data_IF_626383156643
#
_entry.id   IF_626383156643
#
_cell.length_a   1.000
_cell.length_b   1.000
_cell.length_c   1.000
_cell.angle_alpha   90.00
_cell.angle_beta   90.00
_cell.angle_gamma   90.00
#
_symmetry.space_group_name_H-M   'P 1'
#
loop_
_entity.id
_entity.type
_entity.pdbx_description
1 polymer ?
#
# COMPACT_ATOMS: atom_id res chain seq x y z
N UNK A 1 -88.97 -3.28 13.74
CA UNK A 1 -88.48 -3.31 14.49
C UNK A 1 -88.62 -4.98 14.61
N UNK A 2 -86.66 -4.86 14.73
CA UNK A 2 -85.56 -4.00 14.65
C UNK A 2 -84.80 -5.43 14.01
N UNK A 3 -83.41 -4.80 13.01
CA UNK A 3 -82.59 -5.71 12.79
C UNK A 3 -81.26 -5.32 14.01
N UNK A 4 -80.74 -6.77 14.01
CA UNK A 4 -79.10 -7.13 14.28
C UNK A 4 -78.44 -8.38 14.73
N UNK A 5 -78.28 -9.22 14.02
CA UNK A 5 -76.65 -9.66 13.11
C UNK A 5 -76.18 -10.26 14.96
N UNK A 6 -75.56 -11.24 14.23
CA UNK A 6 -75.24 -12.11 14.71
C UNK A 6 -73.25 -11.77 15.25
N UNK A 7 -72.65 -11.52 15.90
CA UNK A 7 -70.92 -10.68 15.82
C UNK A 7 -70.48 -12.55 16.08
N UNK A 8 -70.46 -13.23 15.02
CA UNK A 8 -68.98 -13.87 14.90
C UNK A 8 -67.94 -12.92 14.91
N UNK A 9 -66.97 -13.26 16.19
CA UNK A 9 -65.55 -12.67 15.94
C UNK A 9 -64.60 -13.86 15.82
N UNK A 10 -64.40 -13.84 14.69
CA UNK A 10 -63.25 -14.81 14.13
C UNK A 10 -61.64 -14.39 14.84
N UNK A 11 -61.15 -15.16 16.29
CA UNK A 11 -60.06 -15.39 16.62
C UNK A 11 -59.13 -14.99 15.61
N UNK A 12 -57.94 -14.02 15.58
CA UNK A 12 -56.89 -13.79 14.74
C UNK A 12 -55.91 -14.72 15.37
N UNK A 13 -56.08 -15.92 14.56
CA UNK A 13 -54.91 -16.41 14.80
C UNK A 13 -53.68 -15.92 14.79
N UNK A 14 -52.71 -15.21 15.14
CA UNK A 14 -51.67 -14.64 14.93
C UNK A 14 -50.22 -16.24 14.48
N UNK A 15 -50.71 -16.17 13.01
CA UNK A 15 -49.49 -17.17 12.46
C UNK A 15 -48.00 -16.75 13.31
N UNK A 16 -47.70 -17.52 14.36
CA UNK A 16 -46.39 -17.47 14.87
C UNK A 16 -45.70 -18.30 13.75
N UNK A 17 -44.91 -17.27 12.76
CA UNK A 17 -43.87 -18.27 11.43
C UNK A 17 -42.64 -18.51 12.35
N UNK A 18 -42.76 -19.75 12.91
CA UNK A 18 -42.23 -20.79 13.33
C UNK A 18 -40.58 -20.58 12.43
N UNK A 19 -39.70 -20.54 13.56
CA UNK A 19 -38.07 -20.14 12.92
C UNK A 19 -37.87 -21.96 12.68
N UNK A 20 -38.65 -22.11 11.26
CA UNK A 20 -37.86 -23.30 10.52
C UNK A 20 -37.10 -22.77 9.34
N UNK A 21 -37.02 -21.51 9.16
CA UNK A 21 -37.26 -21.47 7.32
C UNK A 21 -35.20 -21.05 7.34
N UNK A 22 -34.50 -21.51 8.05
CA UNK A 22 -33.15 -21.29 8.20
C UNK A 22 -32.43 -22.48 7.74
N UNK A 23 -33.00 -23.90 7.26
CA UNK A 23 -32.64 -25.12 6.49
C UNK A 23 -33.16 -25.53 4.87
N UNK A 24 -34.26 -24.68 5.21
CA UNK A 24 -34.61 -24.60 3.83
C UNK A 24 -34.39 -23.47 2.84
N UNK A 25 -33.98 -22.63 2.93
CA UNK A 25 -33.07 -21.05 3.03
C UNK A 25 -32.03 -21.28 2.69
N UNK A 26 -30.98 -22.15 3.50
CA UNK A 26 -29.92 -21.91 3.69
C UNK A 26 -28.65 -21.89 2.24
N UNK A 27 -29.37 -21.76 1.04
CA UNK A 27 -28.24 -21.84 -0.01
C UNK A 27 -28.96 -20.63 -0.21
N UNK A 28 -29.53 -19.97 -0.43
CA UNK A 28 -29.80 -18.30 -0.47
C UNK A 28 -28.46 -17.71 0.25
N UNK A 29 -28.15 -18.04 2.05
CA UNK A 29 -27.22 -17.28 2.50
C UNK A 29 -26.05 -17.53 2.00
N UNK A 30 -25.94 -19.05 1.43
CA UNK A 30 -24.68 -19.42 0.97
C UNK A 30 -24.45 -18.92 -0.57
N UNK A 31 -24.99 -18.49 -1.16
CA UNK A 31 -25.05 -17.86 -2.40
C UNK A 31 -24.83 -16.36 -2.11
N UNK A 32 -25.43 -15.63 -1.22
CA UNK A 32 -25.25 -14.18 -0.69
C UNK A 32 -23.64 -14.44 -0.37
N UNK A 33 -22.96 -14.99 0.44
CA UNK A 33 -21.90 -15.07 1.39
C UNK A 33 -20.64 -15.10 -0.04
N UNK A 34 -21.36 -16.27 -1.23
CA UNK A 34 -20.13 -16.50 -2.14
C UNK A 34 -20.25 -15.18 -3.04
N UNK A 35 -21.24 -15.02 -3.45
CA UNK A 35 -21.12 -13.41 -4.17
C UNK A 35 -20.06 -12.17 -3.74
N UNK A 36 -20.69 -12.19 -2.01
CA UNK A 36 -19.66 -10.84 -0.82
C UNK A 36 -18.43 -11.17 -1.15
N UNK A 37 -17.59 -12.55 -1.10
CA UNK A 37 -16.25 -13.23 -0.80
C UNK A 37 -15.86 -13.03 -2.16
N UNK A 38 -16.92 -13.19 -3.57
CA UNK A 38 -16.23 -12.86 -5.06
C UNK A 38 -15.55 -11.14 -5.36
N UNK A 39 -16.56 -10.46 -5.14
CA UNK A 39 -16.59 -9.05 -5.11
C UNK A 39 -15.55 -8.39 -3.80
N UNK A 40 -15.34 -8.90 -2.66
CA UNK A 40 -14.55 -8.48 -2.05
C UNK A 40 -12.86 -9.44 -2.36
N UNK A 41 -13.04 -10.62 -2.70
CA UNK A 41 -12.21 -10.90 -3.49
C UNK A 41 -11.12 -10.00 -4.59
N UNK A 42 -12.44 -10.00 -5.65
CA UNK A 42 -11.75 -9.32 -7.02
C UNK A 42 -11.49 -7.81 -6.93
N UNK A 43 -12.20 -6.80 -5.95
CA UNK A 43 -11.63 -5.91 -5.51
C UNK A 43 -10.70 -5.46 -4.61
N UNK A 44 -10.52 -6.39 -3.63
CA UNK A 44 -8.83 -7.22 -3.33
C UNK A 44 -7.80 -6.91 -4.06
N UNK A 45 -8.27 -8.05 -5.28
CA UNK A 45 -7.00 -7.89 -6.25
C UNK A 45 -7.31 -6.56 -7.12
N UNK A 46 -7.60 -5.76 -7.35
CA UNK A 46 -8.26 -4.95 -8.33
C UNK A 46 -7.09 -3.90 -7.58
N UNK A 47 -7.56 -3.77 -6.47
CA UNK A 47 -6.49 -2.86 -5.52
C UNK A 47 -5.63 -2.86 -5.23
N UNK A 48 -5.07 -4.24 -4.79
CA UNK A 48 -3.39 -4.45 -4.99
C UNK A 48 -2.62 -4.59 -6.29
N UNK A 49 -3.12 -4.59 -7.61
CA UNK A 49 -2.46 -4.32 -8.30
C UNK A 49 -2.60 -2.81 -9.18
N UNK A 50 -3.29 -2.57 -8.76
CA UNK A 50 -4.01 -1.11 -9.04
C UNK A 50 -2.58 -0.07 -7.82
N UNK A 51 -2.62 -0.50 -6.92
CA UNK A 51 -1.50 0.39 -5.57
C UNK A 51 -0.08 -0.28 -6.48
N UNK A 52 -0.04 -1.37 -6.97
CA UNK A 52 1.30 -1.84 -7.32
C UNK A 52 1.73 -0.86 -8.34
N UNK A 53 0.83 -0.88 -9.40
CA UNK A 53 1.10 -0.29 -10.64
C UNK A 53 1.40 1.19 -10.79
N UNK A 54 0.78 1.64 -9.37
CA UNK A 54 0.57 3.60 -8.94
C UNK A 54 2.06 3.54 -8.15
N UNK A 55 2.91 2.72 -7.28
CA UNK A 55 3.84 2.65 -6.70
C UNK A 55 5.08 2.52 -7.57
N UNK A 56 4.97 1.44 -8.50
CA UNK A 56 6.07 1.40 -9.09
C UNK A 56 6.26 2.89 -9.71
N UNK A 57 5.49 3.24 -10.42
CA UNK A 57 5.19 4.77 -10.71
C UNK A 57 5.93 5.75 -9.85
N UNK A 58 5.34 6.22 -8.84
CA UNK A 58 6.09 6.57 -7.79
C UNK A 58 6.99 6.76 -7.81
N UNK A 59 7.71 5.25 -7.13
CA UNK A 59 9.15 5.08 -6.73
C UNK A 59 10.02 5.34 -7.91
N UNK A 60 9.83 5.19 -9.47
CA UNK A 60 10.56 6.15 -10.22
C UNK A 60 10.66 7.55 -10.16
N UNK A 61 9.21 8.27 -10.55
CA UNK A 61 8.64 9.60 -9.70
C UNK A 61 9.90 10.13 -8.72
N UNK A 62 9.67 9.56 -7.78
CA UNK A 62 10.16 9.87 -6.30
C UNK A 62 11.97 9.88 -6.51
N UNK A 63 12.53 8.72 -7.38
CA UNK A 63 13.79 8.46 -7.54
C UNK A 63 14.52 9.56 -8.07
N UNK A 64 13.80 9.90 -9.27
CA UNK A 64 13.86 10.87 -10.23
C UNK A 64 14.30 12.43 -9.73
N UNK A 65 12.84 12.30 -9.50
CA UNK A 65 12.80 13.94 -8.16
C UNK A 65 13.89 13.84 -6.95
N UNK A 66 14.29 12.93 -6.49
CA UNK A 66 15.42 13.24 -6.00
C UNK A 66 16.62 13.18 -6.40
N UNK A 67 17.12 12.48 -7.65
CA UNK A 67 18.49 13.29 -8.20
C UNK A 67 18.27 14.36 -9.07
N UNK A 68 17.52 15.27 -9.45
CA UNK A 68 17.00 15.85 -9.73
C UNK A 68 17.26 17.70 -8.25
N UNK A 69 16.49 17.10 -7.33
CA UNK A 69 16.89 17.57 -6.31
C UNK A 69 18.36 18.05 -5.72
N UNK A 70 19.08 16.70 -5.54
CA UNK A 70 20.12 16.58 -5.24
C UNK A 70 21.30 17.20 -6.55
N UNK A 71 20.91 17.70 -7.94
CA UNK A 71 21.75 17.79 -8.60
C UNK A 71 21.78 19.75 -8.54
N UNK A 72 20.40 20.04 -8.51
CA UNK A 72 20.21 21.38 -8.09
C UNK A 72 20.75 21.95 -6.87
N UNK A 73 20.45 21.33 -5.63
CA UNK A 73 21.57 21.78 -4.38
C UNK A 73 22.72 21.87 -4.25
N UNK A 74 23.98 22.47 -3.83
CA UNK A 74 25.12 23.32 -3.88
C UNK A 74 25.51 22.10 -3.03
N UNK A 75 25.56 21.02 -3.29
CA UNK A 75 26.21 19.73 -2.61
C UNK A 75 24.86 19.09 -1.52
N UNK A 76 25.05 17.72 -1.33
CA UNK A 76 24.38 16.70 -0.38
C UNK A 76 24.39 16.72 0.45
N UNK A 77 24.14 18.16 1.01
CA UNK A 77 24.05 18.23 2.56
C UNK A 77 22.54 18.39 3.74
N UNK A 78 22.03 17.30 3.07
CA UNK A 78 20.79 17.23 4.20
C UNK A 78 21.25 16.21 5.25
N UNK A 79 21.50 16.26 6.74
CA UNK A 79 22.14 15.32 7.10
C UNK A 79 21.00 14.74 8.37
N UNK A 80 19.85 14.58 7.75
CA UNK A 80 18.83 13.10 8.43
C UNK A 80 17.51 12.94 7.44
N UNK A 81 17.37 12.45 7.23
CA UNK A 81 16.02 11.75 6.99
C UNK A 81 14.89 12.56 6.87
N UNK A 82 14.63 13.29 7.78
CA UNK A 82 13.71 13.89 8.36
C UNK A 82 13.54 15.13 7.51
N UNK A 83 14.75 15.85 6.93
CA UNK A 83 15.23 16.59 6.41
C UNK A 83 15.21 16.88 5.09
N UNK A 84 15.58 15.59 4.40
CA UNK A 84 15.51 15.33 3.16
C UNK A 84 14.23 14.52 2.28
N UNK A 85 13.32 13.88 3.65
CA UNK A 85 11.97 14.12 3.00
C UNK A 85 11.09 15.38 3.23
N UNK A 86 11.29 15.68 4.20
CA UNK A 86 10.65 17.18 4.42
C UNK A 86 11.30 18.12 3.06
N UNK A 87 12.05 18.39 2.46
CA UNK A 87 12.75 19.16 1.63
C UNK A 87 11.76 18.67 0.03
N UNK A 88 12.00 17.39 0.17
CA UNK A 88 11.03 16.53 -1.02
C UNK A 88 9.99 17.50 -1.30
N UNK A 89 8.81 16.65 -0.26
CA UNK A 89 7.67 17.40 0.10
C UNK A 89 7.34 18.72 0.24
N UNK A 90 8.79 19.77 0.62
CA UNK A 90 8.48 21.31 -0.07
C UNK A 90 8.62 21.79 -1.12
N UNK A 91 9.19 20.90 -2.10
CA UNK A 91 9.78 21.19 -3.43
C UNK A 91 8.46 20.97 -4.28
N UNK A 92 7.68 20.00 -3.75
CA UNK A 92 6.69 19.70 -4.76
C UNK A 92 7.62 18.53 -5.26
N UNK A 93 8.55 17.85 -4.88
CA UNK A 93 9.53 16.53 -6.23
C UNK A 93 8.33 15.34 -5.59
N UNK A 94 7.20 14.98 -4.65
CA UNK A 94 6.85 14.15 -4.47
C UNK A 94 5.88 14.14 -5.14
N UNK A 95 5.12 12.47 -5.64
CA UNK A 95 3.63 12.57 -6.43
C UNK A 95 2.73 12.83 -5.80
N UNK A 96 2.21 13.72 -6.55
CA UNK A 96 0.46 13.98 -5.84
C UNK A 96 -0.60 13.52 -5.67
N UNK A 97 -0.66 11.79 -5.88
CA UNK A 97 -0.77 11.28 -5.39
C UNK A 97 -1.02 10.58 -3.93
N UNK A 98 0.24 10.66 -3.34
CA UNK A 98 0.76 10.38 -2.17
C UNK A 98 0.47 10.68 -1.00
N UNK A 99 0.08 10.09 0.41
CA UNK A 99 -0.14 10.60 1.54
C UNK A 99 0.57 11.57 2.00
N UNK A 100 0.67 12.80 2.28
CA UNK A 100 1.36 13.63 3.11
C UNK A 100 0.88 13.97 4.21
N UNK A 101 1.70 13.74 5.22
CA UNK A 101 1.18 14.23 6.79
C UNK A 101 1.61 15.15 7.53
N UNK A 102 1.42 16.05 8.51
CA UNK A 102 2.08 17.10 8.40
C UNK A 102 1.91 18.32 7.41
N UNK A 103 2.48 19.62 8.00
CA UNK A 103 2.36 21.04 7.49
C UNK A 103 4.01 21.00 6.10
N UNK A 104 3.64 21.02 5.13
CA UNK A 104 4.30 20.78 3.93
C UNK A 104 4.97 21.54 3.73
N UNK A 105 4.92 22.92 4.44
CA UNK A 105 6.22 23.92 4.41
C UNK A 105 6.91 24.19 5.48
N UNK A 106 6.80 22.94 6.71
CA UNK A 106 7.42 22.87 8.02
C UNK A 106 8.90 22.40 7.46
N UNK A 107 9.08 21.33 6.24
CA UNK A 107 10.70 20.59 6.09
C UNK A 107 10.48 19.29 7.10
N UNK A 108 9.04 19.18 7.56
CA UNK A 108 9.50 17.70 8.51
C UNK A 108 8.20 17.17 8.01
N UNK A 109 7.34 17.20 7.55
CA UNK A 109 6.49 16.55 6.68
C UNK A 109 6.97 15.51 6.14
N UNK A 110 6.14 14.40 6.43
CA UNK A 110 5.94 13.04 6.40
C UNK A 110 5.48 12.02 5.19
N UNK A 111 6.01 11.28 4.64
CA UNK A 111 5.67 10.76 3.00
C UNK A 111 5.18 9.75 3.22
N UNK A 112 4.26 8.85 2.88
CA UNK A 112 3.57 7.71 2.94
C UNK A 112 2.75 6.41 1.68
N UNK A 113 3.22 5.61 1.68
CA UNK A 113 2.68 4.96 0.47
C UNK A 113 1.07 4.28 0.48
N UNK A 114 0.31 3.91 -0.28
CA UNK A 114 -0.88 3.67 -0.53
C UNK A 114 -1.04 2.41 0.54
N UNK A 115 -0.53 1.73 1.24
CA UNK A 115 -0.67 0.77 2.12
C UNK A 115 -0.51 1.66 3.82
N UNK A 116 -0.10 2.55 3.99
CA UNK A 116 -0.03 3.56 5.07
C UNK A 116 1.14 3.33 5.69
N UNK A 117 2.61 2.63 4.80
CA UNK A 117 4.18 2.56 5.23
C UNK A 117 4.48 4.05 5.13
N UNK A 118 5.46 4.26 6.12
CA UNK A 118 6.30 5.35 5.89
C UNK A 118 6.90 5.46 4.59
N UNK A 119 7.25 6.37 3.68
CA UNK A 119 8.16 6.85 2.35
C UNK A 119 9.08 7.50 3.12
N UNK A 120 10.47 7.20 2.73
CA UNK A 120 11.66 8.25 3.63
C UNK A 120 12.62 8.43 2.46
N UNK A 121 12.91 9.50 2.28
CA UNK A 121 14.47 9.34 1.77
C UNK A 121 15.79 9.61 3.10
N UNK A 122 16.83 8.85 2.93
CA UNK A 122 17.90 9.49 3.61
C UNK A 122 19.32 9.66 2.36
N UNK A 123 20.17 10.60 3.09
CA UNK A 123 21.17 10.65 2.46
C UNK A 123 22.21 9.68 2.77
N UNK A 124 23.33 9.12 1.10
CA UNK A 124 24.57 8.30 1.48
C UNK A 124 25.81 8.56 1.27
N UNK A 125 26.50 8.63 1.90
CA UNK A 125 28.02 9.06 1.92
C UNK A 125 28.68 7.54 1.25
N UNK A 126 28.93 7.88 0.37
CA UNK A 126 30.07 6.82 -0.23
C UNK A 126 31.45 7.61 -0.62
N UNK A 127 32.16 6.78 -0.10
CA UNK A 127 33.71 7.01 -0.10
C UNK A 127 34.19 8.34 0.41
N UNK A 128 33.30 8.77 1.00
CA UNK A 128 33.81 10.58 1.91
C UNK A 128 32.97 11.40 1.84
N UNK A 129 32.08 10.84 0.28
CA UNK A 129 31.19 12.24 -0.17
C UNK A 129 29.47 11.76 0.33
N UNK A 130 28.76 12.53 0.36
CA UNK A 130 27.40 12.59 -0.08
C UNK A 130 27.25 12.80 -1.50
N UNK A 131 27.02 11.69 -1.93
CA UNK A 131 26.95 11.23 -3.52
C UNK A 131 25.60 10.48 -3.53
N UNK A 132 24.99 9.82 -2.69
CA UNK A 132 23.78 9.15 -2.78
C UNK A 132 22.66 9.46 -2.13
N UNK A 133 21.65 8.53 -2.02
CA UNK A 133 20.42 7.97 -1.53
C UNK A 133 19.82 7.46 -1.27
N UNK A 134 19.14 7.02 -0.04
CA UNK A 134 18.06 5.50 0.05
C UNK A 134 16.56 6.20 -0.10
N UNK A 135 15.82 5.49 -1.11
CA UNK A 135 14.24 5.63 -0.92
C UNK A 135 13.85 4.51 -0.01
N UNK A 136 13.54 4.20 1.16
CA UNK A 136 12.77 3.38 1.75
C UNK A 136 11.24 3.52 1.88
N UNK A 137 10.66 2.49 1.59
CA UNK A 137 9.15 1.56 1.71
C UNK A 137 9.22 1.28 3.29
N UNK A 138 8.12 1.13 3.57
CA UNK A 138 7.57 0.66 4.84
C UNK A 138 6.14 -0.35 4.81
N UNK A 139 6.03 -1.14 5.37
CA UNK A 139 4.33 -2.07 5.42
C UNK A 139 4.07 -2.03 3.85
N UNK A 140 5.17 -2.60 3.13
CA UNK A 140 5.00 -3.32 2.15
C UNK A 140 4.08 -5.16 2.11
N UNK A 141 3.18 -5.01 1.01
CA UNK A 141 2.27 -6.26 1.23
C UNK A 141 3.56 -7.29 0.50
N UNK A 142 3.36 -8.65 0.81
CA UNK A 142 4.00 -9.19 0.63
C UNK A 142 3.72 -9.76 -1.48
N UNK A 143 2.64 -9.79 -1.66
CA UNK A 143 2.30 -9.52 -3.60
C UNK A 143 3.03 -8.14 -4.33
N UNK A 144 2.72 -7.24 -3.18
CA UNK A 144 3.67 -5.79 -3.53
C UNK A 144 4.86 -5.79 -3.58
N UNK A 145 5.72 -6.56 -2.82
CA UNK A 145 6.94 -6.79 -2.39
C UNK A 145 7.76 -7.67 -3.57
N UNK A 146 7.02 -8.82 -4.17
CA UNK A 146 7.55 -9.75 -4.96
C UNK A 146 7.89 -8.86 -6.06
N UNK A 147 5.94 -7.73 -6.97
CA UNK A 147 6.03 -7.39 -7.41
C UNK A 147 7.23 -5.89 -8.17
N UNK A 148 7.13 -5.33 -7.18
CA UNK A 148 7.69 -4.02 -7.19
C UNK A 148 9.29 -4.27 -7.34
N UNK A 149 9.90 -5.28 -6.72
CA UNK A 149 11.42 -5.28 -6.42
C UNK A 149 11.59 -6.31 -7.76
N UNK A 150 10.92 -6.71 -8.34
CA UNK A 150 11.44 -7.18 -9.68
C UNK A 150 11.23 -6.71 -10.98
N UNK A 151 10.09 -5.75 -10.70
CA UNK A 151 10.14 -4.56 -11.87
C UNK A 151 11.11 -4.14 -11.86
N UNK A 152 11.29 -3.26 -10.97
CA UNK A 152 12.15 -2.38 -10.25
C UNK A 152 13.75 -2.84 -10.58
N UNK A 153 14.27 -3.86 -10.43
CA UNK A 153 15.31 -4.49 -10.78
C UNK A 153 15.47 -4.66 -12.63
N UNK A 154 14.53 -4.89 -13.26
CA UNK A 154 14.21 -4.76 -14.72
C UNK A 154 14.12 -3.38 -15.64
N UNK A 155 13.71 -2.30 -14.68
CA UNK A 155 13.63 -1.19 -14.91
C UNK A 155 15.28 0.17 -14.63
N UNK A 156 15.82 -1.08 -13.81
CA UNK A 156 17.21 -0.08 -13.59
C UNK A 156 17.37 1.21 -12.54
N UNK A 157 16.09 1.51 -12.25
CA UNK A 157 16.00 3.13 -11.71
C UNK A 157 16.81 3.17 -10.53
N UNK A 158 17.59 2.16 -9.57
CA UNK A 158 18.45 2.31 -8.70
C UNK A 158 19.27 1.42 -8.97
N UNK A 159 20.44 1.60 -8.11
CA UNK A 159 21.73 0.87 -8.29
C UNK A 159 21.83 -0.30 -7.53
N UNK A 160 20.68 -0.04 -6.15
CA UNK A 160 21.22 -1.03 -5.19
C UNK A 160 19.41 -1.44 -4.30
N UNK A 161 19.09 -2.92 -4.39
CA UNK A 161 17.82 -3.15 -3.75
C UNK A 161 17.84 -4.16 -2.75
N UNK A 162 17.49 -3.44 -1.58
CA UNK A 162 17.43 -4.32 -0.12
C UNK A 162 15.69 -4.81 -0.13
N UNK A 163 16.09 -6.14 0.17
CA UNK A 163 14.82 -6.69 0.71
C UNK A 163 14.67 -6.84 2.12
N UNK A 164 13.54 -6.45 2.92
CA UNK A 164 13.89 -6.63 4.18
C UNK A 164 15.51 -6.32 5.15
N UNK A 165 15.95 -7.65 5.39
CA UNK A 165 17.84 -7.43 5.76
C UNK A 165 18.60 -8.20 4.96
N UNK A 166 18.01 -8.29 3.47
CA UNK A 166 18.74 -8.60 2.18
C UNK A 166 19.18 -7.65 1.25
N UNK A 167 20.29 -7.87 1.22
CA UNK A 167 20.45 -6.30 -0.01
C UNK A 167 21.26 -7.50 -1.12
N UNK A 168 20.80 -6.74 -1.98
CA UNK A 168 21.28 -6.75 -3.78
C UNK A 168 22.01 -5.49 -4.06
N UNK A 169 23.07 -5.23 -4.10
CA UNK A 169 24.05 -4.33 -4.54
C UNK A 169 24.19 -4.14 -6.45
N UNK A 170 24.00 -4.82 -6.54
CA UNK A 170 23.70 -5.14 -7.98
C UNK A 170 22.69 -4.60 -8.89
N UNK A 171 21.49 -4.29 -7.87
CA UNK A 171 20.37 -3.65 -8.39
C UNK A 171 19.51 -5.04 -8.78
N UNK A 172 19.97 -5.97 -8.57
CA UNK A 172 18.97 -7.22 -9.89
C UNK A 172 18.44 -8.14 -8.09
N UNK A 173 17.18 -8.03 -8.55
CA UNK A 173 16.33 -9.49 -7.64
C UNK A 173 15.59 -9.64 -9.28
N UNK A 174 15.53 -11.74 -8.86
CA UNK A 174 15.32 -12.04 -9.39
C UNK A 174 13.40 -12.69 -8.59
N UNK A 175 12.62 -13.24 -9.74
CA UNK A 175 11.61 -13.76 -8.67
C UNK A 175 11.29 -14.71 -8.13
N UNK A 176 12.24 -15.82 -8.02
CA UNK A 176 12.77 -16.86 -7.05
C UNK A 176 13.53 -15.90 -5.50
N UNK A 177 14.35 -15.24 -6.30
CA UNK A 177 15.10 -14.17 -4.85
C UNK A 177 13.88 -13.63 -3.97
N UNK A 178 13.04 -12.86 -4.75
CA UNK A 178 12.06 -11.95 -4.40
C UNK A 178 11.19 -12.69 -3.06
N UNK A 179 10.26 -13.79 -4.21
CA UNK A 179 9.18 -14.76 -3.55
C UNK A 179 10.22 -15.38 -2.44
N UNK A 180 11.17 -15.76 -1.69
CA UNK A 180 12.34 -16.24 -0.83
C UNK A 180 12.32 -14.74 0.35
N UNK A 181 12.33 -13.77 -0.42
CA UNK A 181 12.95 -12.62 0.61
C UNK A 181 11.46 -11.91 1.36
N UNK A 182 10.69 -11.85 0.87
CA UNK A 182 9.67 -11.26 1.34
C UNK A 182 8.72 -11.94 1.79
N UNK A 183 7.98 -11.38 3.02
CA UNK A 183 7.89 -12.35 4.22
C UNK A 183 6.32 -11.94 4.34
N UNK A 184 5.11 -13.29 5.06
CA UNK A 184 4.14 -12.64 4.71
C UNK A 184 3.61 -11.37 5.58
N UNK A 185 2.31 -11.16 4.75
CA UNK A 185 1.75 -9.80 5.53
C UNK A 185 1.36 -10.50 7.14
N UNK A 186 0.92 -9.67 8.00
CA UNK A 186 0.31 -9.80 9.51
C UNK A 186 -1.01 -9.55 9.34
N UNK A 187 -1.97 -9.96 9.02
CA UNK A 187 -3.54 -10.00 8.63
C UNK A 187 -3.53 -9.35 8.14
N UNK A 188 -3.95 -8.13 7.99
CA UNK A 188 -4.05 -7.42 6.74
C UNK A 188 -2.63 -6.19 6.61
N UNK A 189 -1.77 -6.55 7.34
CA UNK A 189 -0.52 -5.48 6.91
C UNK A 189 0.52 -5.98 6.68
N UNK A 190 1.13 -5.05 5.59
CA UNK A 190 2.41 -5.51 4.63
C UNK A 190 3.12 -5.83 5.87
N UNK A 191 4.26 -6.27 5.87
CA UNK A 191 5.61 -6.10 6.92
C UNK A 191 6.82 -5.82 5.80
N UNK A 192 6.80 -6.01 5.06
CA UNK A 192 8.37 -6.00 4.21
C UNK A 192 8.57 -4.22 4.16
N UNK A 193 9.78 -4.28 4.47
CA UNK A 193 10.88 -2.75 3.87
C UNK A 193 11.14 -3.12 2.75
N UNK A 194 11.39 -2.33 1.96
CA UNK A 194 11.88 -1.83 0.53
C UNK A 194 13.39 -0.73 0.95
N UNK A 195 13.75 -1.41 0.33
CA UNK A 195 14.93 0.15 0.03
C UNK A 195 15.48 0.58 -1.14
N UNK A 196 15.25 1.25 -2.01
CA UNK A 196 16.20 1.61 -3.00
C UNK A 196 17.50 2.45 -2.75
N UNK A 197 18.28 1.97 -3.23
CA UNK A 197 19.78 2.42 -3.08
C UNK A 197 19.94 2.74 -5.02
N UNK A 198 20.73 4.68 -4.70
CA UNK A 198 21.11 5.87 -6.22
C UNK A 198 21.61 5.96 -5.64
N UNK A 199 22.86 5.93 -6.26
CA UNK A 199 24.43 6.55 -5.76
C UNK A 199 24.35 7.49 -7.70
N UNK A 200 25.52 8.28 -7.41
CA UNK A 200 25.59 9.24 -8.36
C UNK A 200 27.38 9.54 -9.12
#
# INVERSE_FOLDING_TARGET
MSFHTADNNPAYRRHQDRGWGLLEQGWIALAVIFVIAAVLGTAYMIKSRTSVGLESSNIQSLITGAQNLMKASDGYSFTSSAKMTGAMIQMKAVPKGMTVRGTASSGTATLYNSWGGAVTFAPLTISGFNNGFTLTYERVPQDACIQLTTQLSRSGVSDGITINSTAHDDGKVTTEQASTQCTADSGNTGTNKLIFTVTS
#
